data_IF_814944255752
#
_entry.id   IF_814944255752
#
_cell.length_a   1.000
_cell.length_b   1.000
_cell.length_c   1.000
_cell.angle_alpha   90.00
_cell.angle_beta   90.00
_cell.angle_gamma   90.00
#
_symmetry.space_group_name_H-M   'P 1'
#
loop_
_entity.id
_entity.type
_entity.pdbx_description
1 polymer ?
#
# COMPACT_ATOMS: atom_id res chain seq x y z
N UNK A 1 -18.20 11.49 -12.16
CA UNK A 1 -17.91 10.92 -10.93
C UNK A 1 -18.61 9.85 -10.07
N UNK A 2 -18.45 8.82 -11.03
CA UNK A 2 -19.16 7.39 -10.13
C UNK A 2 -18.63 6.70 -9.11
N UNK A 3 -19.31 6.04 -7.82
CA UNK A 3 -18.74 5.64 -6.79
C UNK A 3 -19.13 3.96 -7.12
N UNK A 4 -18.18 2.71 -7.26
CA UNK A 4 -18.87 1.67 -7.06
C UNK A 4 -18.15 0.64 -5.74
N UNK A 5 -18.70 -0.03 -4.90
CA UNK A 5 -17.79 -0.56 -3.78
C UNK A 5 -18.77 -2.20 -4.28
N UNK A 6 -17.53 -2.87 -4.18
CA UNK A 6 -17.59 -4.67 -4.52
C UNK A 6 -17.98 -5.07 -2.91
N UNK A 7 -19.42 -5.70 -3.51
CA UNK A 7 -19.52 -6.37 -2.71
C UNK A 7 -18.43 -7.52 -1.66
N UNK A 8 -17.65 -8.50 -2.40
CA UNK A 8 -16.39 -8.38 -1.77
C UNK A 8 -15.05 -7.59 -1.24
N UNK A 9 -15.27 -6.50 -1.45
CA UNK A 9 -14.23 -5.77 -0.75
C UNK A 9 -15.01 -5.41 0.71
N UNK A 10 -16.33 -5.69 0.93
CA UNK A 10 -16.73 -5.48 2.29
C UNK A 10 -16.85 -6.59 3.20
N UNK A 11 -16.89 -7.88 2.30
CA UNK A 11 -16.58 -9.08 3.01
C UNK A 11 -14.91 -9.15 3.51
N UNK A 12 -14.46 -8.72 2.71
CA UNK A 12 -12.84 -8.37 2.88
C UNK A 12 -12.95 -7.79 4.32
N UNK A 13 -13.08 -6.38 4.37
CA UNK A 13 -13.01 -5.24 5.10
C UNK A 13 -13.41 -6.32 6.78
N UNK A 14 -14.31 -6.78 6.64
CA UNK A 14 -15.55 -7.59 7.51
C UNK A 14 -14.24 -8.81 7.90
N UNK A 15 -13.83 -9.53 7.08
CA UNK A 15 -12.74 -10.49 7.68
C UNK A 15 -11.63 -9.88 8.22
N UNK A 16 -10.80 -8.75 7.22
CA UNK A 16 -9.68 -7.94 8.09
C UNK A 16 -9.98 -7.91 9.52
N UNK A 17 -11.21 -7.07 9.90
CA UNK A 17 -11.60 -6.73 10.78
C UNK A 17 -11.15 -7.18 12.14
N UNK A 18 -12.05 -8.74 11.79
CA UNK A 18 -12.37 -9.80 13.07
C UNK A 18 -10.90 -10.39 12.61
N UNK A 19 -9.76 -10.68 11.80
CA UNK A 19 -8.09 -11.02 11.90
C UNK A 19 -7.28 -10.14 12.77
N UNK A 20 -7.95 -8.85 12.73
CA UNK A 20 -7.16 -7.85 13.49
C UNK A 20 -7.51 -7.41 15.14
N UNK A 21 -8.91 -7.73 15.32
CA UNK A 21 -9.47 -7.60 16.66
C UNK A 21 -8.69 -8.86 16.96
N UNK A 22 -8.71 -10.19 16.78
CA UNK A 22 -8.32 -11.45 17.24
C UNK A 22 -6.29 -10.87 17.68
N UNK A 23 -5.54 -9.91 16.36
CA UNK A 23 -4.40 -9.70 16.92
C UNK A 23 -4.10 -8.61 17.65
N UNK A 24 -4.66 -7.98 18.40
CA UNK A 24 -5.37 -6.44 18.99
C UNK A 24 -5.48 -6.95 20.24
N UNK A 25 -5.05 -5.35 21.30
CA UNK A 25 -5.66 -5.93 22.44
C UNK A 25 -6.42 -4.67 22.86
N UNK A 26 -7.16 -4.41 21.55
CA UNK A 26 -8.68 -3.24 22.17
C UNK A 26 -8.80 -3.56 20.69
N UNK A 27 -10.59 -3.53 20.69
CA UNK A 27 -11.47 -3.62 19.58
C UNK A 27 -11.51 -2.27 18.92
N UNK A 28 -10.92 -0.68 19.91
CA UNK A 28 -11.03 0.63 19.22
C UNK A 28 -9.55 0.50 18.89
N UNK A 29 -8.86 -0.12 18.78
CA UNK A 29 -7.20 -0.58 18.33
C UNK A 29 -7.69 -1.03 16.65
N UNK A 30 -8.44 -2.26 16.59
CA UNK A 30 -8.79 -2.81 15.49
C UNK A 30 -9.61 -1.86 14.72
N UNK A 31 -10.74 -1.00 14.71
CA UNK A 31 -11.47 0.13 14.54
C UNK A 31 -10.79 1.13 13.99
N UNK A 32 -9.49 1.76 14.80
CA UNK A 32 -8.91 2.31 14.26
C UNK A 32 -7.89 1.89 12.84
N UNK A 33 -7.23 1.03 13.27
CA UNK A 33 -6.43 0.19 11.87
C UNK A 33 -7.24 0.15 10.82
N UNK A 34 -8.67 -0.40 11.00
CA UNK A 34 -9.31 -0.53 9.37
C UNK A 34 -9.59 0.98 8.38
N UNK A 35 -10.36 1.87 9.71
CA UNK A 35 -10.63 2.81 9.13
C UNK A 35 -9.54 3.91 8.69
N UNK A 36 -7.99 3.48 9.44
CA UNK A 36 -6.40 4.40 9.12
C UNK A 36 -6.21 3.62 7.57
N UNK A 37 -6.36 2.11 7.52
CA UNK A 37 -6.33 1.47 6.48
C UNK A 37 -7.23 2.06 5.20
N UNK A 38 -8.45 2.21 5.47
CA UNK A 38 -9.38 3.06 4.38
C UNK A 38 -9.19 4.52 4.00
N UNK A 39 -8.83 5.15 4.61
CA UNK A 39 -8.31 6.40 4.57
C UNK A 39 -7.18 6.35 3.74
N UNK A 40 -6.19 5.67 3.94
CA UNK A 40 -5.13 5.73 3.28
C UNK A 40 -4.85 5.43 1.83
N UNK A 41 -5.88 4.08 1.60
CA UNK A 41 -6.01 3.75 0.28
C UNK A 41 -7.14 5.16 -0.65
N UNK A 42 -7.92 5.86 0.48
CA UNK A 42 -9.01 6.90 -0.77
C UNK A 42 -7.64 8.12 -0.63
N UNK A 43 -6.92 8.13 0.31
CA UNK A 43 -5.91 9.66 0.21
C UNK A 43 -4.89 9.03 -1.03
N UNK A 44 -4.32 8.15 -1.02
CA UNK A 44 -3.60 7.27 -2.30
C UNK A 44 -4.65 7.93 -3.58
N UNK A 45 -5.44 7.01 -4.39
CA UNK A 45 -6.65 7.27 -5.01
C UNK A 45 -7.03 8.63 -5.30
N UNK A 46 -7.08 9.77 -4.10
CA UNK A 46 -7.55 11.27 -4.14
C UNK A 46 -6.49 11.70 -4.75
N UNK A 47 -4.85 11.59 -4.46
CA UNK A 47 -3.59 11.89 -5.16
C UNK A 47 -3.56 12.11 -6.74
N UNK A 48 -4.27 10.39 -7.02
CA UNK A 48 -3.91 10.37 -8.48
C UNK A 48 -5.12 11.21 -9.36
N UNK A 49 -6.14 11.48 -8.53
CA UNK A 49 -7.04 12.56 -8.87
C UNK A 49 -6.92 13.64 -8.85
N UNK A 50 -6.21 14.61 -8.37
CA UNK A 50 -5.36 15.71 -7.87
C UNK A 50 -4.55 16.10 -9.19
N UNK A 51 -3.58 15.03 -9.36
CA UNK A 51 -2.47 15.18 -9.89
C UNK A 51 -3.30 15.22 -11.45
N UNK A 52 -4.17 14.26 -11.88
CA UNK A 52 -4.44 14.29 -13.18
C UNK A 52 -5.46 15.55 -13.57
N UNK A 53 -6.25 16.09 -12.55
CA UNK A 53 -6.76 17.83 -12.58
C UNK A 53 -5.90 18.65 -13.19
N UNK A 54 -4.78 18.34 -12.74
CA UNK A 54 -3.56 19.64 -13.02
C UNK A 54 -3.09 19.39 -14.65
N UNK A 55 -3.74 18.07 -15.34
CA UNK A 55 -3.27 17.94 -16.76
C UNK A 55 -4.72 17.74 -17.20
N UNK A 56 -5.75 18.42 -17.27
CA UNK A 56 -6.79 18.37 -17.16
C UNK A 56 -7.75 16.97 -17.71
N UNK A 57 -7.36 16.31 -16.96
CA UNK A 57 -7.72 14.82 -16.94
C UNK A 57 -8.74 14.49 -15.50
N UNK A 58 -9.74 14.05 -15.58
CA UNK A 58 -11.14 14.21 -14.74
C UNK A 58 -11.13 12.51 -14.20
N UNK A 59 -11.40 12.70 -13.47
CA UNK A 59 -11.99 11.27 -12.23
C UNK A 59 -13.31 11.07 -12.75
N UNK A 60 -13.58 9.88 -13.50
CA UNK A 60 -15.02 9.61 -13.95
C UNK A 60 -15.04 8.75 -13.08
N UNK A 61 -14.58 7.83 -12.27
CA UNK A 61 -15.07 6.42 -11.34
C UNK A 61 -13.75 6.66 -10.25
N UNK A 62 -14.51 5.77 -9.22
CA UNK A 62 -13.94 5.95 -7.68
C UNK A 62 -14.47 4.30 -7.74
N UNK A 63 -13.40 3.72 -7.28
CA UNK A 63 -13.88 1.68 -7.17
C UNK A 63 -13.31 1.60 -6.02
N UNK A 64 -13.59 0.28 -5.09
CA UNK A 64 -13.15 -0.54 -3.93
C UNK A 64 -13.50 -1.51 -4.75
N UNK A 65 -12.53 -2.33 -4.81
CA UNK A 65 -11.98 -4.18 -4.91
C UNK A 65 -11.85 -4.87 -4.13
N UNK A 66 -11.87 -6.03 -3.92
CA UNK A 66 -11.07 -6.69 -3.45
C UNK A 66 -9.63 -6.66 -3.57
N UNK A 67 -8.85 -6.34 -4.72
CA UNK A 67 -7.47 -5.84 -4.80
C UNK A 67 -7.16 -4.89 -4.36
N UNK A 68 -7.97 -3.56 -3.87
CA UNK A 68 -7.79 -2.54 -3.65
C UNK A 68 -8.48 -0.78 -3.88
N UNK A 69 -8.36 0.00 -3.78
CA UNK A 69 -9.07 1.05 -4.63
C UNK A 69 -8.35 1.40 -5.65
N UNK A 70 -8.88 1.79 -6.64
CA UNK A 70 -8.42 2.74 -8.39
C UNK A 70 -9.82 4.02 -8.86
N UNK A 71 -9.17 4.35 -9.33
CA UNK A 71 -9.36 5.93 -10.16
C UNK A 71 -10.11 5.55 -11.28
N UNK A 72 -10.67 5.93 -11.90
CA UNK A 72 -10.77 6.21 -13.38
C UNK A 72 -10.65 7.13 -14.30
N UNK A 73 -9.70 7.19 -14.85
CA UNK A 73 -9.27 8.62 -15.36
C UNK A 73 -9.33 9.08 -16.86
N UNK A 74 -10.08 10.03 -17.29
CA UNK A 74 -10.37 10.36 -18.56
C UNK A 74 -9.96 11.41 -18.89
N UNK A 75 -9.34 11.94 -19.86
CA UNK A 75 -8.60 11.00 -21.08
C UNK A 75 -7.54 10.20 -20.31
N UNK A 76 -7.37 8.91 -20.87
CA UNK A 76 -5.92 8.45 -20.58
C UNK A 76 -4.76 9.26 -20.22
N UNK A 77 -4.00 9.44 -19.11
CA UNK A 77 -3.34 10.34 -19.12
C UNK A 77 -2.04 10.20 -19.65
N UNK A 78 -1.31 9.44 -19.85
CA UNK A 78 -0.79 8.48 -21.26
C UNK A 78 -1.31 9.25 -22.59
N UNK A 79 -2.24 9.32 -22.66
CA UNK A 79 -2.82 10.00 -24.32
C UNK A 79 -2.77 11.32 -23.97
N UNK A 80 -2.53 12.07 -23.26
CA UNK A 80 -2.60 13.57 -22.66
C UNK A 80 -0.86 14.00 -23.03
N UNK A 81 0.04 13.29 -22.29
CA UNK A 81 1.59 13.37 -22.21
C UNK A 81 2.33 12.22 -21.59
N UNK A 82 3.31 11.76 -21.62
CA UNK A 82 4.14 10.56 -21.09
C UNK A 82 4.42 11.34 -19.78
N UNK A 83 4.62 12.67 -19.43
CA UNK A 83 4.83 13.52 -18.39
C UNK A 83 3.56 13.52 -17.01
N UNK A 84 2.23 13.89 -17.94
CA UNK A 84 1.23 13.27 -16.65
C UNK A 84 1.09 11.90 -16.64
N UNK A 85 0.95 10.39 -17.18
CA UNK A 85 1.07 9.54 -16.68
C UNK A 85 2.36 9.30 -15.54
N UNK A 86 3.31 9.84 -15.47
CA UNK A 86 4.50 9.63 -14.75
C UNK A 86 4.19 10.49 -13.66
N UNK A 87 3.34 11.45 -13.68
CA UNK A 87 3.24 12.35 -12.33
C UNK A 87 2.23 12.11 -11.50
N UNK A 88 0.88 11.46 -12.25
CA UNK A 88 -0.69 11.06 -11.70
C UNK A 88 -0.10 9.69 -11.41
N UNK A 89 0.56 8.67 -12.06
CA UNK A 89 1.50 7.64 -10.96
C UNK A 89 1.97 7.28 -9.86
N UNK A 90 2.88 8.76 -10.04
CA UNK A 90 3.77 8.96 -8.65
C UNK A 90 2.92 9.55 -7.35
N UNK A 91 2.10 10.07 -7.90
CA UNK A 91 1.24 11.18 -6.96
C UNK A 91 0.61 10.37 -5.62
N UNK A 92 0.15 9.00 -6.10
CA UNK A 92 -0.88 8.33 -4.82
C UNK A 92 0.45 7.51 -4.07
N UNK A 93 1.67 7.34 -4.56
CA UNK A 93 2.24 6.64 -3.39
C UNK A 93 3.09 7.56 -3.00
N UNK A 94 3.31 8.68 -3.65
CA UNK A 94 4.30 9.79 -2.46
C UNK A 94 3.62 10.33 -1.65
N UNK A 95 1.96 10.51 -1.63
CA UNK A 95 0.91 10.92 -0.84
C UNK A 95 1.17 10.34 0.31
N UNK A 96 1.24 8.72 0.35
CA UNK A 96 1.40 7.93 1.58
C UNK A 96 2.21 7.86 1.81
N UNK A 97 3.89 8.30 1.20
CA UNK A 97 5.12 8.49 1.73
C UNK A 97 4.83 9.92 2.91
N UNK A 98 4.37 10.77 1.89
CA UNK A 98 4.46 12.12 2.77
C UNK A 98 3.77 11.94 4.16
N UNK A 99 2.64 11.74 3.80
CA UNK A 99 2.12 10.77 4.97
C UNK A 99 2.58 10.61 6.17
N UNK A 100 3.69 9.19 5.94
CA UNK A 100 4.37 8.52 6.77
C UNK A 100 5.75 9.41 7.44
N UNK A 101 5.80 10.92 6.24
CA UNK A 101 7.05 11.62 6.75
C UNK A 101 6.22 12.86 7.94
N UNK A 102 5.44 12.97 7.86
CA UNK A 102 4.49 14.04 8.56
C UNK A 102 4.05 13.29 9.53
N UNK A 103 3.99 11.86 10.09
CA UNK A 103 3.86 10.78 11.01
C UNK A 103 4.77 10.71 12.10
N UNK A 104 5.82 10.81 11.48
CA UNK A 104 7.21 11.09 11.87
C UNK A 104 7.63 12.03 12.68
N UNK A 105 7.18 13.26 12.17
CA UNK A 105 7.67 14.66 13.12
C UNK A 105 6.51 15.24 13.52
N UNK A 106 5.08 14.40 14.17
CA UNK A 106 4.09 14.82 14.81
C UNK A 106 4.61 13.93 15.96
N UNK A 107 4.20 14.27 17.33
CA UNK A 107 4.78 13.47 18.29
C UNK A 107 3.60 12.29 18.78
N UNK A 108 3.06 11.69 17.77
CA UNK A 108 2.04 10.52 18.19
C UNK A 108 2.93 9.53 18.95
N UNK A 109 2.94 8.99 19.97
CA UNK A 109 3.35 7.72 20.40
C UNK A 109 2.82 6.51 20.72
N UNK A 110 1.35 6.72 20.44
CA UNK A 110 0.48 5.44 20.99
C UNK A 110 1.22 4.83 19.40
N UNK A 111 0.74 3.01 20.24
CA UNK A 111 1.53 1.89 19.70
C UNK A 111 0.71 1.95 17.72
N UNK A 112 -0.85 2.68 18.02
CA UNK A 112 -1.74 2.80 16.69
C UNK A 112 -0.95 3.56 15.49
N UNK A 113 -0.49 4.87 15.82
CA UNK A 113 0.07 6.01 15.14
C UNK A 113 1.39 5.45 14.81
N UNK A 114 1.76 4.49 15.03
CA UNK A 114 3.25 3.98 15.06
C UNK A 114 3.02 2.62 13.80
N UNK A 115 1.76 2.19 13.82
CA UNK A 115 1.26 1.49 13.26
C UNK A 115 0.75 1.80 11.38
N UNK A 116 -0.11 3.22 11.78
CA UNK A 116 -0.38 3.61 11.03
C UNK A 116 0.90 4.24 9.84
N UNK A 117 1.61 4.93 11.34
CA UNK A 117 3.20 4.95 10.04
C UNK A 117 3.85 4.56 9.10
N UNK A 118 4.03 2.84 9.82
CA UNK A 118 4.59 1.86 9.25
C UNK A 118 3.70 1.55 7.75
N UNK A 119 2.14 1.66 8.41
CA UNK A 119 1.42 1.13 6.69
C UNK A 119 1.36 2.53 5.84
N UNK A 120 1.14 3.85 5.98
CA UNK A 120 1.09 4.40 5.21
C UNK A 120 2.90 4.76 4.37
N UNK A 121 4.20 3.99 4.96
CA UNK A 121 5.08 3.99 4.58
C UNK A 121 5.19 3.00 3.25
N UNK A 122 4.86 1.57 4.36
CA UNK A 122 4.62 0.16 3.75
C UNK A 122 3.73 0.35 2.38
N UNK A 123 2.64 0.85 1.86
CA UNK A 123 1.89 0.90 1.18
C UNK A 123 2.39 1.93 -0.01
N UNK A 124 3.41 2.82 0.51
CA UNK A 124 4.13 3.97 -0.39
C UNK A 124 5.28 3.44 -1.17
N UNK A 125 5.73 2.80 -0.52
CA UNK A 125 7.09 1.95 -0.70
C UNK A 125 6.63 0.40 -1.38
N UNK A 126 5.86 0.01 -1.42
CA UNK A 126 4.90 -1.02 -2.15
C UNK A 126 4.62 -0.45 -3.81
N UNK A 127 3.87 0.58 -3.48
CA UNK A 127 3.14 0.81 -4.93
C UNK A 127 4.42 1.53 -5.52
N UNK A 128 5.37 2.02 -4.90
CA UNK A 128 6.64 2.44 -5.93
C UNK A 128 7.59 1.00 -6.40
N UNK A 129 6.75 0.36 -5.99
CA UNK A 129 8.11 -0.86 -6.58
C UNK A 129 7.71 -1.10 -8.37
N UNK A 130 8.87 -1.27 -9.00
CA UNK A 130 8.74 -1.59 -10.45
C UNK A 130 7.92 -2.97 -11.08
N UNK A 131 6.58 -3.24 -10.27
CA UNK A 131 5.92 -4.38 -10.18
C UNK A 131 4.47 -3.54 -11.66
N UNK A 132 3.97 -4.76 -12.64
CA UNK A 132 2.99 -4.28 -13.72
C UNK A 132 2.19 -3.64 -13.38
N UNK A 133 1.41 -4.43 -12.33
CA UNK A 133 0.30 -3.90 -11.37
C UNK A 133 0.28 -2.77 -10.66
N UNK A 134 0.99 -2.11 -10.30
CA UNK A 134 1.55 -0.97 -9.13
C UNK A 134 1.81 -0.06 -9.91
N UNK A 135 1.64 1.19 -9.43
CA UNK A 135 2.27 2.70 -9.95
C UNK A 135 3.55 3.04 -10.34
N UNK A 136 4.52 2.35 -9.64
CA UNK A 136 5.55 2.20 -10.04
C UNK A 136 6.15 1.29 -11.29
N UNK A 137 5.16 0.23 -11.70
CA UNK A 137 5.26 -0.43 -12.97
C UNK A 137 4.87 0.59 -13.82
N UNK A 138 3.73 1.26 -13.89
CA UNK A 138 3.02 1.33 -14.66
C UNK A 138 3.73 3.36 -15.21
N UNK A 139 4.64 3.69 -13.80
CA UNK A 139 5.34 5.12 -14.33
C UNK A 139 6.29 4.30 -14.75
N UNK A 140 7.27 3.23 -14.83
CA UNK A 140 8.40 2.86 -15.29
C UNK A 140 8.15 2.63 -16.72
N UNK A 141 7.23 2.24 -16.73
CA UNK A 141 6.52 2.11 -18.15
C UNK A 141 6.53 3.42 -19.19
N UNK A 142 5.80 4.29 -18.64
CA UNK A 142 5.88 5.72 -19.01
C UNK A 142 7.08 5.78 -19.02
N UNK A 143 8.11 6.24 -18.17
CA UNK A 143 9.00 6.89 -18.77
C UNK A 143 10.14 5.94 -19.50
N UNK A 144 9.89 4.52 -19.61
CA UNK A 144 10.50 4.18 -21.01
C UNK A 144 9.91 4.53 -21.75
N UNK A 145 9.06 4.73 -22.66
CA UNK A 145 8.13 5.72 -23.17
C UNK A 145 9.26 6.46 -23.38
N UNK A 146 9.24 7.63 -22.77
CA UNK A 146 9.74 9.43 -22.75
C UNK A 146 11.07 9.15 -23.36
N UNK A 147 11.71 8.07 -22.76
CA UNK A 147 13.06 7.90 -23.32
C UNK A 147 13.24 6.60 -24.72
N UNK A 148 12.57 6.87 -25.30
CA UNK A 148 12.07 6.57 -26.85
C UNK A 148 12.82 4.79 -26.89
N UNK A 149 11.98 4.04 -25.92
CA UNK A 149 12.06 2.63 -26.20
C UNK A 149 10.77 2.36 -26.50
N UNK A 150 10.47 1.78 -27.54
CA UNK A 150 9.47 0.73 -28.21
C UNK A 150 8.68 0.19 -26.83
N UNK A 151 7.10 0.44 -27.02
CA UNK A 151 6.19 0.07 -26.19
C UNK A 151 6.41 -1.46 -25.79
N UNK A 152 7.23 -2.55 -26.63
CA UNK A 152 7.29 -4.17 -26.67
C UNK A 152 8.16 -3.94 -25.55
N UNK A 153 9.04 -3.35 -26.36
CA UNK A 153 10.37 -3.48 -25.25
C UNK A 153 10.00 -3.01 -24.04
N UNK A 154 9.22 -1.74 -23.59
CA UNK A 154 9.04 -1.01 -22.57
C UNK A 154 8.25 -2.17 -21.37
N UNK A 155 7.19 -2.99 -22.49
CA UNK A 155 6.42 -3.93 -21.46
C UNK A 155 7.78 -5.26 -20.97
N UNK A 156 8.02 -5.84 -22.28
CA UNK A 156 9.22 -6.65 -21.44
C UNK A 156 10.06 -6.22 -20.51
N UNK A 157 10.72 -5.03 -20.32
CA UNK A 157 11.78 -4.59 -18.94
C UNK A 157 10.58 -4.45 -17.79
N UNK A 158 9.47 -3.77 -17.64
CA UNK A 158 8.67 -3.77 -16.76
C UNK A 158 8.30 -5.40 -16.11
N UNK A 159 8.13 -6.23 -17.26
CA UNK A 159 7.33 -7.33 -16.78
C UNK A 159 9.01 -8.33 -15.77
N UNK A 160 10.32 -8.30 -16.55
CA UNK A 160 11.26 -8.64 -15.85
C UNK A 160 11.60 -7.93 -14.69
N UNK A 161 11.42 -6.75 -14.85
CA UNK A 161 11.52 -5.91 -13.11
C UNK A 161 10.39 -6.37 -12.32
N UNK A 162 9.16 -6.71 -12.74
CA UNK A 162 8.13 -7.32 -11.69
C UNK A 162 8.75 -8.63 -11.37
N UNK A 163 9.22 -9.84 -12.10
CA UNK A 163 9.56 -11.09 -11.61
C UNK A 163 10.71 -11.09 -10.66
N UNK A 164 11.72 -9.97 -11.07
CA UNK A 164 13.18 -9.60 -9.93
C UNK A 164 12.44 -9.21 -8.69
N UNK A 165 11.81 -8.31 -8.95
CA UNK A 165 11.32 -7.86 -7.92
C UNK A 165 10.73 -8.32 -6.48
N UNK A 166 9.41 -9.24 -7.42
CA UNK A 166 8.88 -10.76 -6.42
C UNK A 166 9.91 -11.57 -6.22
N UNK A 167 10.88 -12.01 -7.07
CA UNK A 167 11.74 -13.44 -6.65
C UNK A 167 12.65 -12.56 -5.36
N UNK A 168 13.24 -11.35 -5.76
CA UNK A 168 14.24 -10.98 -4.43
C UNK A 168 13.31 -10.99 -3.27
N UNK A 169 11.84 -10.54 -3.37
CA UNK A 169 11.54 -10.44 -1.94
C UNK A 169 11.25 -12.02 -1.49
N UNK A 170 11.21 -13.05 -2.09
CA UNK A 170 11.23 -14.17 -1.70
C UNK A 170 12.33 -14.76 -0.96
N UNK A 171 13.82 -13.96 -1.94
CA UNK A 171 15.25 -14.46 -1.56
C UNK A 171 15.46 -13.50 0.20
N UNK A 172 15.03 -12.53 0.56
CA UNK A 172 15.24 -11.67 1.86
C UNK A 172 14.98 -12.88 2.86
N UNK A 173 16.01 -12.85 3.78
CA UNK A 173 16.12 -13.47 4.81
C UNK A 173 14.93 -13.27 5.81
N UNK A 174 14.03 -13.74 6.35
CA UNK A 174 12.95 -13.91 7.13
C UNK A 174 13.71 -13.72 8.59
N UNK A 175 14.10 -12.66 9.32
CA UNK A 175 14.15 -12.69 10.55
C UNK A 175 13.64 -13.48 11.19
N UNK A 176 14.09 -14.89 12.18
CA UNK A 176 13.34 -15.76 12.86
C UNK A 176 12.77 -14.69 14.02
N UNK A 177 11.96 -14.44 14.53
CA UNK A 177 11.69 -14.33 15.83
C UNK A 177 12.40 -15.46 17.10
N UNK A 178 13.64 -14.47 17.43
CA UNK A 178 13.70 -15.80 18.92
C UNK A 178 12.41 -16.11 19.65
N UNK A 179 12.64 -17.42 19.23
CA UNK A 179 11.71 -18.10 20.48
C UNK A 179 12.26 -17.70 21.69
N UNK A 180 11.97 -16.94 22.48
CA UNK A 180 11.65 -17.27 23.99
C UNK A 180 11.70 -18.03 23.95
N UNK A 181 12.07 -19.78 23.78
CA UNK A 181 11.55 -20.70 24.60
C UNK A 181 12.06 -20.49 26.14
N UNK A 182 11.04 -21.10 27.12
CA UNK A 182 11.30 -20.62 28.34
C UNK A 182 12.46 -21.38 29.30
N UNK A 183 12.90 -20.79 30.12
CA UNK A 183 13.17 -21.48 31.60
C UNK A 183 12.39 -22.43 32.39
N UNK A 184 11.95 -23.60 31.89
CA UNK A 184 11.59 -24.17 33.01
C UNK A 184 12.50 -24.09 34.18
N UNK A 185 12.57 -24.16 35.31
CA UNK A 185 13.15 -24.56 36.71
C UNK A 185 11.53 -24.61 37.38
N UNK A 186 11.58 -26.05 37.89
CA UNK A 186 10.82 -26.61 38.84
C UNK A 186 11.44 -26.26 40.21
N UNK A 187 10.90 -26.12 41.32
CA UNK A 187 11.27 -26.92 42.70
C UNK A 187 10.15 -27.27 43.17
N UNK A 188 9.27 -28.30 43.32
CA UNK A 188 8.76 -28.80 44.08
C UNK A 188 9.09 -29.87 45.02
N UNK A 189 8.84 -29.55 46.66
CA UNK A 189 8.84 -30.35 47.64
C UNK A 189 8.53 -29.87 48.81
N UNK A 190 7.87 -30.79 49.13
CA UNK A 190 7.18 -30.27 50.45
C UNK A 190 8.13 -31.30 51.82
N UNK A 191 8.18 -30.95 53.27
CA UNK A 191 8.38 -31.74 54.06
C UNK A 191 7.78 -30.77 55.05
N UNK A 192 7.71 -31.76 56.43
CA UNK A 192 6.77 -30.86 57.76
C UNK A 192 8.08 -30.48 58.67
N UNK A 193 7.67 -29.42 59.52
CA UNK A 193 7.53 -29.22 61.17
C UNK A 193 6.95 -28.23 61.11
#
# INVERSE_FOLDING_TARGET
MEISISPLFVLMIVVLFVLIVRGTKSVNQAFFRIVFLVLLLLTHELAHSLAGRHFGVETVKLGLTFWGAYVLLEPDPLTVSIWSEIVVDLAGPLANLALAGVLTIIPVRSGSWKFARGLAFLLGILNLAPVKFLDGGHALYAILLGLHVDSERAGWIVSIATFVTIFLYFLLPRSKRKEEKGSPNQTTGPDST
#
